data_IF_724787679655
#
_entry.id   IF_724787679655
#
_cell.length_a   1.000
_cell.length_b   1.000
_cell.length_c   1.000
_cell.angle_alpha   90.00
_cell.angle_beta   90.00
_cell.angle_gamma   90.00
#
_symmetry.space_group_name_H-M   'P 1'
#
loop_
_entity.id
_entity.type
_entity.pdbx_description
1 polymer ?
#
# COMPACT_ATOMS: atom_id res chain seq x y z
N UNK A 1 2.69 -7.60 10.83
CA UNK A 1 2.08 -6.63 10.24
C UNK A 1 1.88 -7.02 8.92
N UNK A 2 2.57 -7.69 8.51
CA UNK A 2 2.30 -8.50 6.79
C UNK A 2 1.24 -9.20 6.26
N UNK A 3 0.86 -10.22 7.38
CA UNK A 3 -0.39 -11.18 6.97
C UNK A 3 -1.53 -10.40 7.85
N UNK A 4 -1.69 -10.25 8.76
CA UNK A 4 -2.57 -9.76 9.78
C UNK A 4 -3.38 -8.35 9.17
N UNK A 5 -2.53 -7.79 8.83
CA UNK A 5 -2.95 -6.42 8.36
C UNK A 5 -2.98 -6.08 6.79
N UNK A 6 -1.63 -5.98 6.30
CA UNK A 6 -1.51 -5.66 5.04
C UNK A 6 -2.41 -6.15 3.85
N UNK A 7 -2.67 -7.34 3.58
CA UNK A 7 -3.48 -8.40 2.99
C UNK A 7 -5.15 -8.24 2.93
N UNK A 8 -5.64 -8.10 4.30
CA UNK A 8 -6.76 -7.99 4.27
C UNK A 8 -7.40 -6.42 3.97
N UNK A 9 -6.70 -5.49 3.95
CA UNK A 9 -6.54 -4.06 3.84
C UNK A 9 -6.60 -3.85 2.11
N UNK A 10 -5.98 -4.87 1.65
CA UNK A 10 -5.57 -4.73 0.13
C UNK A 10 -6.82 -4.91 -0.63
N UNK A 11 -7.31 -6.63 -0.40
CA UNK A 11 -8.74 -6.45 -0.54
C UNK A 11 -9.88 -5.83 -0.45
N UNK A 12 -10.18 -5.21 0.74
CA UNK A 12 -11.07 -4.22 1.32
C UNK A 12 -11.06 -3.32 0.44
N UNK A 13 -9.58 -2.53 0.36
CA UNK A 13 -9.84 -1.20 0.00
C UNK A 13 -10.30 -1.70 -2.15
N UNK A 14 -9.48 -2.67 -2.40
CA UNK A 14 -9.85 -3.06 -3.65
C UNK A 14 -11.78 -3.49 -3.97
N UNK A 15 -12.24 -3.88 -2.81
CA UNK A 15 -13.60 -4.04 -3.15
C UNK A 15 -14.47 -2.86 -3.06
N UNK A 16 -13.70 -1.69 -2.19
CA UNK A 16 -14.48 -0.22 -1.91
C UNK A 16 -14.47 0.24 -3.15
N UNK A 17 -13.27 0.37 -3.88
CA UNK A 17 -12.71 1.24 -4.76
C UNK A 17 -13.27 0.59 -6.27
N UNK A 18 -13.30 -0.35 -6.64
CA UNK A 18 -13.33 -1.11 -7.57
C UNK A 18 -14.43 -1.64 -7.58
N UNK A 19 -15.53 -2.41 -6.78
CA UNK A 19 -16.88 -2.94 -7.00
C UNK A 19 -18.11 -2.21 -6.40
N UNK A 20 -17.94 -1.82 -5.15
CA UNK A 20 -19.11 -1.50 -4.29
C UNK A 20 -19.62 -0.04 -5.69
N UNK A 21 -19.02 0.69 -5.87
CA UNK A 21 -19.32 2.09 -6.56
C UNK A 21 -19.97 1.88 -7.54
N UNK A 22 -20.12 0.37 -8.42
CA UNK A 22 -20.99 0.03 -9.21
C UNK A 22 -21.80 -1.20 -9.31
N UNK A 23 -21.84 -2.20 -7.70
CA UNK A 23 -23.12 -2.52 -7.76
C UNK A 23 -23.22 -3.68 -6.38
N UNK A 24 -24.42 -3.46 -6.17
CA UNK A 24 -24.07 -3.80 -4.31
C UNK A 24 -24.57 -5.16 -4.35
N UNK A 25 -24.84 -6.03 -5.48
CA UNK A 25 -24.92 -7.12 -5.48
C UNK A 25 -23.78 -8.59 -5.20
N UNK A 26 -22.86 -7.62 -4.70
CA UNK A 26 -21.53 -8.88 -4.77
C UNK A 26 -21.01 -7.99 -3.44
N UNK A 27 -21.38 -9.57 -2.62
CA UNK A 27 -20.36 -8.95 -0.93
C UNK A 27 -19.34 -9.28 -0.65
N UNK A 28 -18.92 -8.79 0.00
CA UNK A 28 -17.09 -8.53 0.28
C UNK A 28 -16.81 -9.90 0.53
N UNK A 29 -17.60 -10.56 0.95
CA UNK A 29 -17.17 -12.47 1.38
C UNK A 29 -17.31 -13.31 -0.09
N UNK A 30 -18.01 -12.78 -1.11
CA UNK A 30 -17.63 -13.18 -2.03
C UNK A 30 -16.37 -13.46 -2.53
N UNK A 31 -16.29 -11.76 -2.98
CA UNK A 31 -15.39 -11.02 -3.41
C UNK A 31 -13.96 -11.28 -3.25
N UNK A 32 -13.97 -11.12 -1.50
CA UNK A 32 -12.55 -11.89 -0.84
C UNK A 32 -12.62 -13.23 -1.09
N UNK A 33 -13.00 -13.69 -1.44
CA UNK A 33 -12.62 -15.72 -1.68
C UNK A 33 -12.30 -15.66 -3.50
N UNK A 34 -12.61 -14.99 -3.79
CA UNK A 34 -12.52 -14.93 -5.46
C UNK A 34 -10.94 -14.09 -5.22
N UNK A 35 -10.85 -12.55 -5.12
CA UNK A 35 -9.79 -11.87 -5.06
C UNK A 35 -8.60 -12.70 -4.39
N UNK A 36 -8.46 -13.36 -3.14
CA UNK A 36 -7.57 -14.80 -2.44
C UNK A 36 -7.47 -15.69 -2.95
N UNK A 37 -8.29 -16.53 -3.86
CA UNK A 37 -8.35 -17.64 -4.75
C UNK A 37 -7.47 -17.27 -5.81
N UNK A 38 -7.52 -15.84 -6.01
CA UNK A 38 -6.65 -15.16 -7.42
C UNK A 38 -5.39 -15.11 -7.06
N UNK A 39 -5.01 -14.49 -5.68
CA UNK A 39 -3.62 -14.10 -5.07
C UNK A 39 -3.10 -15.47 -4.86
N UNK A 40 -3.53 -16.64 -4.23
CA UNK A 40 -2.95 -17.69 -4.01
C UNK A 40 -2.68 -18.68 -5.07
N UNK A 41 -3.27 -18.70 -6.76
CA UNK A 41 -3.32 -19.23 -7.43
C UNK A 41 -1.81 -18.27 -8.11
N UNK A 42 -1.14 -17.83 -7.74
CA UNK A 42 -0.10 -16.34 -8.45
C UNK A 42 1.18 -16.53 -7.13
N UNK A 43 0.49 -17.13 -5.98
CA UNK A 43 1.33 -17.19 -5.10
C UNK A 43 2.15 -18.38 -5.00
N UNK A 44 1.22 -19.45 -5.44
CA UNK A 44 2.09 -20.75 -5.35
C UNK A 44 3.19 -20.92 -6.01
N UNK A 45 2.69 -19.96 -7.52
CA UNK A 45 3.65 -20.41 -8.64
C UNK A 45 3.82 -19.24 -9.04
N UNK A 46 5.04 -19.02 -8.37
CA UNK A 46 5.72 -17.54 -8.78
C UNK A 46 6.08 -16.84 -10.14
N UNK A 47 4.78 -17.15 -11.15
CA UNK A 47 5.28 -17.01 -12.41
C UNK A 47 5.86 -15.16 -12.73
N UNK A 48 6.89 -15.24 -13.87
CA UNK A 48 7.11 -14.32 -14.66
C UNK A 48 5.91 -13.24 -14.70
N UNK A 49 4.78 -13.56 -14.86
CA UNK A 49 3.68 -12.57 -14.71
C UNK A 49 3.07 -11.54 -13.83
N UNK A 50 3.54 -12.06 -12.72
CA UNK A 50 3.37 -10.93 -11.49
C UNK A 50 4.25 -9.86 -11.63
N UNK A 51 5.81 -10.39 -11.86
CA UNK A 51 6.62 -9.15 -12.34
C UNK A 51 6.03 -8.63 -13.64
N UNK A 52 5.68 -8.56 -14.76
CA UNK A 52 5.09 -8.02 -15.85
C UNK A 52 4.02 -7.17 -15.56
N UNK A 53 3.01 -7.27 -14.98
CA UNK A 53 2.00 -6.81 -14.09
C UNK A 53 2.58 -5.55 -13.32
N UNK A 54 3.55 -5.77 -12.15
CA UNK A 54 4.08 -4.42 -11.33
C UNK A 54 5.02 -4.04 -11.79
N UNK A 55 5.33 -4.42 -13.30
CA UNK A 55 6.59 -3.35 -13.84
C UNK A 55 5.23 -3.03 -15.03
N UNK A 56 4.33 -3.44 -15.58
CA UNK A 56 3.79 -2.10 -16.36
C UNK A 56 2.77 -1.21 -15.84
N UNK A 57 1.99 -1.88 -14.80
CA UNK A 57 0.73 -0.83 -13.80
C UNK A 57 1.32 -0.08 -13.27
N UNK A 58 2.51 -0.40 -12.74
CA UNK A 58 3.09 1.04 -11.93
C UNK A 58 3.14 2.05 -12.14
N UNK A 59 3.99 2.39 -13.68
CA UNK A 59 3.53 3.33 -14.27
C UNK A 59 2.18 3.99 -14.39
N UNK A 60 2.12 3.32 -14.85
CA UNK A 60 0.27 3.47 -15.40
C UNK A 60 -0.34 3.31 -14.20
N UNK A 61 0.04 3.10 -13.09
CA UNK A 61 -1.19 3.77 -11.53
C UNK A 61 -0.30 5.34 -11.62
N UNK A 62 0.60 5.38 -11.71
CA UNK A 62 1.37 7.12 -11.49
C UNK A 62 1.11 7.71 -12.43
N UNK A 63 1.09 7.47 -13.80
CA UNK A 63 0.28 8.35 -14.73
C UNK A 63 -1.17 8.96 -14.71
N UNK A 64 -2.01 8.08 -14.23
CA UNK A 64 -3.31 8.37 -13.79
C UNK A 64 -3.73 8.97 -12.38
N UNK A 65 -2.92 8.53 -11.45
CA UNK A 65 -2.47 9.53 -10.11
C UNK A 65 -2.20 10.95 -10.22
N UNK A 66 -1.02 11.34 -11.26
CA UNK A 66 -1.05 12.77 -11.55
C UNK A 66 -1.93 13.04 -12.75
N UNK A 67 -2.69 12.21 -13.66
CA UNK A 67 -4.02 12.63 -14.57
C UNK A 67 -4.85 13.41 -13.39
N UNK A 68 -5.09 12.59 -12.27
CA UNK A 68 -6.33 12.98 -11.23
C UNK A 68 -5.75 14.18 -10.48
N UNK A 69 -4.52 14.39 -10.55
CA UNK A 69 -4.39 15.60 -9.53
C UNK A 69 -3.95 16.98 -10.48
N UNK A 70 -3.87 16.52 -11.56
CA UNK A 70 -3.65 17.89 -12.40
C UNK A 70 -5.14 17.94 -13.12
N UNK A 71 -6.50 17.39 -13.04
CA UNK A 71 -7.07 17.77 -13.21
C UNK A 71 -7.75 18.29 -12.19
N UNK A 72 -7.72 17.85 -10.51
CA UNK A 72 -8.31 18.59 -9.41
C UNK A 72 -7.80 20.41 -8.98
N UNK A 73 -6.40 20.18 -9.77
CA UNK A 73 -5.77 21.63 -9.91
C UNK A 73 -6.35 22.45 -10.64
N UNK A 74 -6.36 21.83 -11.80
CA UNK A 74 -7.54 23.07 -13.07
C UNK A 74 -8.68 23.59 -12.58
N UNK A 75 -9.64 22.23 -12.00
CA UNK A 75 -10.83 22.65 -12.29
C UNK A 75 -10.60 21.94 -10.77
N UNK A 76 -11.10 22.78 -9.47
CA UNK A 76 -10.88 22.13 -8.00
C UNK A 76 -12.39 21.60 -7.89
N UNK A 77 -12.52 20.87 -6.87
CA UNK A 77 -14.21 20.71 -6.48
C UNK A 77 -15.05 21.73 -5.90
N UNK A 78 -14.18 22.24 -4.81
CA UNK A 78 -14.36 23.43 -4.24
C UNK A 78 -13.77 24.50 -3.64
N UNK A 79 -13.79 24.74 -2.63
CA UNK A 79 -12.88 26.06 -1.90
C UNK A 79 -12.43 25.24 -0.85
N UNK A 80 -11.04 25.76 -0.25
CA UNK A 80 -10.69 25.30 0.92
C UNK A 80 -11.30 25.50 2.27
N UNK A 81 -11.71 24.61 3.14
CA UNK A 81 -12.53 24.82 3.81
C UNK A 81 -11.52 25.32 5.34
N UNK A 82 -11.97 26.17 6.34
CA UNK A 82 -11.47 27.17 7.30
C UNK A 82 -11.04 25.51 8.10
N UNK A 83 -9.76 25.53 8.59
CA UNK A 83 -9.25 24.26 9.66
C UNK A 83 -10.12 23.81 10.48
N UNK A 84 -10.70 22.98 10.94
CA UNK A 84 -12.00 22.88 12.58
C UNK A 84 -10.95 22.23 13.37
N UNK A 85 -9.86 22.18 13.01
CA UNK A 85 -8.53 21.78 14.54
C UNK A 85 -7.46 22.56 14.50
N UNK A 86 -7.35 22.64 15.81
CA UNK A 86 -6.43 23.93 16.13
C UNK A 86 -4.76 23.34 16.53
N UNK A 87 -5.18 21.62 15.74
CA UNK A 87 -3.81 20.76 16.08
C UNK A 87 -3.47 20.08 14.35
N UNK A 88 -3.86 20.72 13.72
CA UNK A 88 -3.97 20.11 11.84
C UNK A 88 -2.84 19.94 11.44
N UNK A 89 -1.15 20.08 12.07
CA UNK A 89 0.05 20.12 11.96
C UNK A 89 0.54 18.64 12.47
N UNK A 90 -0.46 18.74 13.75
CA UNK A 90 -0.13 17.05 14.40
C UNK A 90 -1.20 16.08 13.84
N UNK A 91 -2.15 16.29 13.46
CA UNK A 91 -3.69 15.59 12.47
C UNK A 91 -2.15 15.00 11.15
N UNK A 92 -1.54 15.69 10.65
CA UNK A 92 -1.33 15.62 9.49
C UNK A 92 0.13 14.47 9.62
N UNK A 93 0.88 14.98 11.10
CA UNK A 93 1.86 13.89 11.67
C UNK A 93 1.02 12.42 11.29
N UNK A 94 0.13 12.34 12.42
CA UNK A 94 -0.34 11.15 12.64
C UNK A 94 -0.66 10.48 11.22
N UNK A 95 -0.87 11.13 10.71
CA UNK A 95 -1.99 10.54 9.19
C UNK A 95 -0.85 10.19 8.27
N UNK A 96 0.41 10.98 8.61
CA UNK A 96 1.61 10.73 7.75
C UNK A 96 2.23 8.93 8.65
N UNK A 97 2.07 8.93 9.64
CA UNK A 97 2.26 7.97 10.26
C UNK A 97 1.51 6.33 9.94
N UNK A 98 0.32 6.84 9.43
CA UNK A 98 -0.66 5.97 9.11
C UNK A 98 -0.70 5.21 7.62
N UNK A 99 0.04 6.04 6.72
CA UNK A 99 0.59 5.09 5.69
C UNK A 99 1.65 3.94 5.67
N UNK A 100 2.39 3.85 6.80
CA UNK A 100 3.31 2.80 7.42
C UNK A 100 4.00 2.61 6.35
N UNK A 101 4.63 3.77 5.24
CA UNK A 101 5.95 3.36 4.17
C UNK A 101 7.08 2.77 5.03
N UNK A 102 7.08 3.70 6.38
CA UNK A 102 8.53 3.36 6.84
C UNK A 102 8.73 1.82 7.36
N UNK A 103 7.46 1.28 7.26
CA UNK A 103 7.48 -0.32 8.13
C UNK A 103 8.12 -1.44 7.03
N UNK A 104 7.15 -0.93 5.81
CA UNK A 104 7.68 -1.70 4.70
C UNK A 104 8.96 -1.70 3.96
N UNK A 105 9.61 -0.45 4.47
CA UNK A 105 11.13 0.18 3.31
C UNK A 105 11.82 -1.19 4.03
N UNK A 106 11.69 -1.75 5.67
CA UNK A 106 12.59 -2.24 6.13
C UNK A 106 12.48 -4.11 5.43
N UNK A 107 11.55 -4.24 5.16
CA UNK A 107 10.84 -5.39 4.78
C UNK A 107 11.72 -5.35 2.72
N UNK A 108 11.18 -4.75 2.46
CA UNK A 108 11.81 -4.44 0.98
C UNK A 108 12.99 -4.24 0.54
N UNK A 109 14.11 -3.98 1.63
CA UNK A 109 15.33 -3.34 1.76
C UNK A 109 16.05 -4.82 1.22
N UNK A 110 15.61 -5.64 1.52
CA UNK A 110 16.38 -7.12 1.35
C UNK A 110 15.57 -7.25 -0.03
N UNK A 111 14.87 -7.54 -0.59
CA UNK A 111 14.53 -7.59 -1.56
C UNK A 111 15.26 -6.87 -3.04
N UNK A 112 15.07 -5.51 -2.27
CA UNK A 112 15.88 -4.44 -3.46
C UNK A 112 17.35 -5.35 -3.24
N UNK A 113 18.01 -5.04 -2.15
CA UNK A 113 19.89 -5.77 -2.40
C UNK A 113 19.31 -7.11 -3.30
N UNK A 114 18.64 -8.03 -2.77
CA UNK A 114 18.83 -9.33 -3.52
C UNK A 114 18.65 -9.31 -5.03
N UNK A 115 17.42 -8.24 -5.33
CA UNK A 115 17.18 -7.75 -6.43
C UNK A 115 18.32 -7.18 -7.37
N UNK A 116 19.38 -6.14 -6.83
CA UNK A 116 20.48 -5.89 -7.14
C UNK A 116 21.57 -6.76 -7.35
N UNK A 117 21.82 -7.48 -6.45
CA UNK A 117 22.80 -8.73 -6.88
C UNK A 117 22.48 -9.17 -8.41
N UNK A 118 21.37 -9.55 -8.46
CA UNK A 118 20.61 -10.41 -9.68
C UNK A 118 21.25 -9.69 -10.97
N UNK A 119 20.74 -8.17 -10.79
CA UNK A 119 21.11 -7.81 -12.01
C UNK A 119 23.02 -7.18 -12.11
N UNK A 120 23.55 -7.89 -11.52
CA UNK A 120 24.88 -7.45 -11.68
C UNK A 120 25.85 -6.73 -10.87
N UNK A 121 24.55 -6.35 -10.02
CA UNK A 121 25.55 -5.07 -8.57
C UNK A 121 26.35 -5.64 -7.80
N UNK A 122 27.35 -6.60 -7.82
CA UNK A 122 27.86 -7.48 -6.69
C UNK A 122 28.55 -6.11 -5.76
N UNK A 123 29.28 -5.21 -6.45
CA UNK A 123 30.49 -3.88 -5.41
C UNK A 123 29.31 -3.12 -4.25
N UNK A 124 29.53 -3.38 -3.11
CA UNK A 124 28.49 -2.33 -2.00
C UNK A 124 28.79 -1.21 -2.46
N UNK A 125 29.49 -0.62 -3.28
CA UNK A 125 29.37 1.00 -3.29
C UNK A 125 28.54 1.11 -4.52
N UNK A 126 28.65 0.32 -5.50
CA UNK A 126 27.61 0.24 -6.22
C UNK A 126 26.50 -0.09 -5.98
N UNK A 127 26.04 -0.85 -4.84
CA UNK A 127 24.83 -1.11 -4.53
C UNK A 127 24.23 0.19 -3.70
N UNK A 128 24.93 0.29 -2.70
CA UNK A 128 24.32 1.90 -2.05
C UNK A 128 24.21 3.24 -3.02
N UNK A 129 24.89 2.96 -3.81
CA UNK A 129 24.47 4.27 -4.87
C UNK A 129 23.65 4.18 -5.62
N UNK A 130 23.14 2.73 -6.03
CA UNK A 130 21.94 2.65 -6.72
C UNK A 130 20.50 2.56 -5.58
N UNK A 131 20.84 2.04 -4.35
CA UNK A 131 19.59 2.04 -3.33
C UNK A 131 19.65 3.42 -3.33
N UNK A 132 20.39 4.25 -2.95
CA UNK A 132 19.96 5.81 -2.66
C UNK A 132 19.26 6.58 -4.06
N UNK A 133 19.82 6.52 -5.07
CA UNK A 133 19.45 7.14 -6.23
C UNK A 133 17.61 6.25 -6.56
N UNK A 134 17.71 5.46 -6.02
CA UNK A 134 16.02 4.59 -6.21
C UNK A 134 15.28 5.50 -5.15
N UNK A 135 15.81 5.79 -3.93
CA UNK A 135 15.32 5.86 -2.59
C UNK A 135 14.93 7.83 -2.88
N UNK A 136 15.84 8.27 -3.47
CA UNK A 136 15.80 9.91 -3.71
C UNK A 136 14.68 9.68 -4.95
N UNK A 137 14.45 9.16 -5.98
CA UNK A 137 13.12 8.83 -7.01
C UNK A 137 11.90 8.68 -6.14
N UNK A 138 12.02 7.49 -5.68
CA UNK A 138 10.51 6.90 -5.04
C UNK A 138 10.30 8.56 -3.84
N UNK A 139 11.24 9.08 -3.03
CA UNK A 139 10.64 10.07 -2.71
C UNK A 139 10.34 11.18 -2.78
N UNK A 140 10.91 11.68 -3.89
CA UNK A 140 10.09 12.66 -4.39
C UNK A 140 8.86 12.66 -5.22
N UNK A 141 8.95 11.17 -6.13
CA UNK A 141 7.06 10.77 -6.42
C UNK A 141 6.23 10.53 -5.17
N UNK A 142 6.82 10.10 -4.16
CA UNK A 142 5.56 9.79 -2.82
C UNK A 142 5.31 11.35 -2.63
N UNK A 143 6.31 11.96 -2.45
CA UNK A 143 5.88 13.86 -2.19
C UNK A 143 4.74 14.14 -2.80
N UNK A 144 5.03 14.13 -4.33
CA UNK A 144 4.27 14.89 -5.52
C UNK A 144 3.25 14.44 -5.06
N UNK A 145 2.63 13.09 -4.80
CA UNK A 145 1.71 12.08 -5.29
C UNK A 145 0.67 12.43 -3.80
N UNK A 146 1.46 12.33 -2.75
CA UNK A 146 0.70 12.84 -1.20
C UNK A 146 0.41 13.85 -1.14
N UNK A 147 1.28 14.96 -1.94
CA UNK A 147 0.81 16.09 -1.47
C UNK A 147 -0.01 16.62 -2.95
N UNK A 148 -0.27 16.32 -4.03
CA UNK A 148 -1.33 16.14 -4.51
C UNK A 148 -2.61 15.59 -4.36
N UNK A 149 -2.48 14.46 -3.89
CA UNK A 149 -4.01 13.72 -3.26
C UNK A 149 -4.18 14.77 -2.06
N UNK A 150 -3.49 15.03 -1.14
CA UNK A 150 -3.80 16.14 0.36
C UNK A 150 -4.43 17.17 -0.10
N UNK A 151 -3.79 18.10 -0.86
CA UNK A 151 -4.57 19.20 -2.03
C UNK A 151 -6.22 19.04 -2.45
N UNK A 152 -6.22 17.69 -3.33
CA UNK A 152 -7.43 17.36 -3.49
C UNK A 152 -8.72 16.93 -2.47
N UNK A 153 -8.25 16.29 -1.79
CA UNK A 153 -8.66 16.16 -0.26
C UNK A 153 -9.38 17.64 0.57
N UNK A 154 -8.31 18.45 0.62
CA UNK A 154 -8.58 19.90 0.89
C UNK A 154 -10.15 20.45 0.15
N UNK A 155 -9.66 20.75 -1.04
CA UNK A 155 -10.62 21.12 -2.05
C UNK A 155 -11.82 20.39 -2.05
N UNK A 156 -11.92 19.37 -1.39
CA UNK A 156 -13.07 18.36 -1.47
C UNK A 156 -13.79 18.93 0.07
N UNK A 157 -13.37 18.78 0.38
CA UNK A 157 -14.00 18.96 1.94
C UNK A 157 -14.84 19.72 2.32
N UNK A 158 -15.26 20.97 1.16
CA UNK A 158 -17.02 21.85 1.85
C UNK A 158 -17.91 20.94 1.25
N UNK A 159 -17.45 20.01 -0.13
CA UNK A 159 -18.60 19.41 -0.73
C UNK A 159 -18.61 17.95 -0.54
N UNK A 160 -17.76 17.43 -0.15
CA UNK A 160 -17.89 15.77 0.53
C UNK A 160 -18.12 15.39 1.71
N UNK A 161 -17.07 16.72 2.68
CA UNK A 161 -16.83 16.36 3.58
C UNK A 161 -17.84 16.00 4.77
N UNK A 162 -19.24 16.16 4.51
CA UNK A 162 -20.75 16.10 4.95
C UNK A 162 -20.57 14.67 4.65
N UNK A 163 -20.56 13.70 4.12
CA UNK A 163 -21.01 12.23 3.40
C UNK A 163 -20.52 11.34 4.36
N UNK A 164 -19.90 11.37 5.38
CA UNK A 164 -19.37 10.32 6.58
C UNK A 164 -18.46 8.93 5.22
N UNK A 165 -18.03 9.29 4.43
CA UNK A 165 -17.38 8.52 3.47
C UNK A 165 -16.16 7.95 3.85
N UNK A 166 -15.64 6.62 4.08
CA UNK A 166 -14.02 6.31 4.48
C UNK A 166 -13.19 6.78 3.12
N UNK A 167 -12.35 6.53 3.41
CA UNK A 167 -10.88 6.58 3.33
C UNK A 167 -11.06 6.62 1.16
N UNK A 168 -11.17 4.99 1.32
CA UNK A 168 -11.16 4.60 -0.35
C UNK A 168 -12.85 5.44 -1.11
N UNK A 169 -13.90 5.06 -0.32
CA UNK A 169 -14.94 5.95 -0.98
C UNK A 169 -14.86 7.49 -1.26
N UNK A 170 -14.15 8.12 -0.01
CA UNK A 170 -13.50 9.69 -0.96
C UNK A 170 -13.07 9.96 -2.03
N UNK A 171 -11.73 9.07 -2.05
CA UNK A 171 -11.17 9.06 -3.61
C UNK A 171 -11.92 8.69 -5.05
N UNK A 172 -13.01 7.73 -4.53
CA UNK A 172 -14.10 7.32 -5.23
C UNK A 172 -15.13 8.60 -5.74
N UNK A 173 -15.18 8.88 -4.74
CA UNK A 173 -16.03 10.31 -5.00
C UNK A 173 -14.85 11.45 -5.66
N UNK A 174 -14.34 11.64 -5.51
CA UNK A 174 -13.59 12.98 -6.04
C UNK A 174 -13.30 12.68 -7.09
N UNK A 175 -12.73 11.05 -7.77
CA UNK A 175 -12.52 10.77 -8.79
C UNK A 175 -13.48 11.09 -9.60
N UNK A 176 -14.70 10.52 -9.64
CA UNK A 176 -16.13 10.74 -9.98
C UNK A 176 -16.25 12.11 -10.29
N UNK A 177 -16.59 13.04 -9.74
CA UNK A 177 -16.22 14.41 -9.90
C UNK A 177 -15.71 15.22 -10.79
N UNK A 178 -14.68 14.63 -10.66
CA UNK A 178 -13.71 15.55 -11.62
C UNK A 178 -13.41 14.63 -13.37
N UNK A 179 -13.76 12.86 -13.49
CA UNK A 179 -13.67 12.54 -14.26
C UNK A 179 -14.82 11.91 -14.46
N UNK A 180 -15.56 11.98 -14.18
CA UNK A 180 -16.94 11.15 -14.23
C UNK A 180 -16.80 9.34 -14.08
N UNK A 181 -17.86 8.67 -14.61
CA UNK A 181 -18.08 7.35 -14.29
C UNK A 181 -16.74 6.49 -14.78
N UNK A 182 -16.37 7.14 -16.12
CA UNK A 182 -15.10 6.39 -16.77
C UNK A 182 -14.16 6.71 -16.13
N UNK A 183 -13.68 8.05 -15.26
CA UNK A 183 -12.71 7.95 -14.64
C UNK A 183 -12.59 6.76 -13.09
N UNK A 184 -13.71 6.42 -12.79
CA UNK A 184 -13.60 5.67 -11.76
C UNK A 184 -13.69 4.25 -12.20
N UNK A 185 -14.17 3.95 -13.01
CA UNK A 185 -13.62 2.93 -13.45
C UNK A 185 -12.40 2.60 -13.96
N UNK A 186 -11.27 3.05 -14.60
CA UNK A 186 -10.03 3.68 -14.84
C UNK A 186 -9.36 3.31 -13.56
N UNK A 187 -9.45 3.86 -12.00
CA UNK A 187 -9.35 4.02 -10.68
C UNK A 187 -9.60 2.44 -10.78
N UNK A 188 -10.76 2.35 -10.73
CA UNK A 188 -10.53 0.93 -10.11
C UNK A 188 -10.31 -0.16 -10.30
N UNK A 189 -10.01 -0.23 -11.57
CA UNK A 189 -9.09 -1.76 -12.55
C UNK A 189 -7.99 -1.54 -12.10
N UNK A 190 -7.02 0.36 -11.91
CA UNK A 190 -5.75 0.24 -11.99
C UNK A 190 -5.66 -0.17 -10.04
N UNK A 191 -6.21 -0.08 -8.99
CA UNK A 191 -6.28 -0.01 -7.79
C UNK A 191 -6.22 -1.32 -7.83
N UNK A 192 -7.39 -2.22 -8.23
CA UNK A 192 -7.54 -3.77 -8.06
C UNK A 192 -6.24 -3.96 -8.88
N UNK A 193 -5.47 -4.21 -9.55
CA UNK A 193 -4.53 -5.17 -10.18
C UNK A 193 -3.23 -4.26 -9.28
N UNK A 194 -2.72 -3.12 -8.67
CA UNK A 194 -2.11 -3.11 -7.58
C UNK A 194 -2.25 -3.71 -6.77
N UNK A 195 -3.51 -3.24 -6.05
CA UNK A 195 -3.94 -4.06 -4.48
C UNK A 195 -3.34 -5.77 -4.78
N UNK A 196 -3.83 -6.63 -5.94
CA UNK A 196 -3.60 -7.77 -6.45
C UNK A 196 -2.06 -8.22 -6.02
N UNK A 197 -1.46 -7.46 -6.98
CA UNK A 197 0.31 -7.29 -7.03
C UNK A 197 0.87 -7.29 -5.42
N UNK A 198 0.31 -6.26 -4.84
CA UNK A 198 0.86 -6.27 -3.46
C UNK A 198 0.17 -7.52 -2.21
N UNK A 199 -0.82 -7.70 -2.36
CA UNK A 199 -1.18 -9.10 -1.69
C UNK A 199 -0.55 -10.48 -2.45
N UNK A 200 -0.02 -10.37 -3.41
CA UNK A 200 0.58 -11.56 -3.79
C UNK A 200 1.82 -11.49 -3.10
N UNK A 201 2.66 -10.48 -3.62
CA UNK A 201 3.98 -9.83 -2.88
C UNK A 201 4.03 -10.34 -1.49
N UNK A 202 3.68 -9.87 -0.96
CA UNK A 202 2.99 -9.85 0.90
C UNK A 202 2.55 -11.12 1.62
N UNK A 203 2.25 -11.84 1.11
CA UNK A 203 1.93 -13.53 0.79
C UNK A 203 2.67 -14.29 0.88
N UNK A 204 3.82 -13.83 -0.45
CA UNK A 204 4.64 -14.90 -0.78
C UNK A 204 5.47 -14.41 0.23
N UNK A 205 5.84 -12.91 0.50
CA UNK A 205 7.33 -13.03 1.34
C UNK A 205 6.56 -13.13 2.92
N UNK A 206 5.71 -13.44 3.42
CA UNK A 206 5.50 -13.73 4.81
C UNK A 206 5.65 -15.39 4.52
N UNK A 207 5.38 -16.33 3.57
CA UNK A 207 5.34 -17.48 3.21
C UNK A 207 6.77 -18.00 3.59
N UNK A 208 7.41 -17.38 2.83
CA UNK A 208 9.32 -17.74 2.81
C UNK A 208 9.72 -17.12 4.17
N UNK A 209 9.35 -16.58 4.91
CA UNK A 209 10.07 -15.94 5.96
C UNK A 209 9.59 -17.08 7.01
N UNK A 210 8.24 -17.45 7.10
CA UNK A 210 7.70 -18.63 8.54
C UNK A 210 8.48 -20.07 7.71
N UNK A 211 8.55 -19.87 6.75
CA UNK A 211 9.47 -21.53 5.91
C UNK A 211 10.61 -21.59 6.37
N UNK A 212 11.21 -20.16 6.45
CA UNK A 212 13.05 -20.08 6.55
C UNK A 212 12.98 -20.05 8.56
N UNK A 213 11.74 -19.59 9.38
CA UNK A 213 11.66 -19.20 10.94
C UNK A 213 11.57 -21.07 11.54
N UNK A 214 10.91 -21.21 10.47
CA UNK A 214 10.57 -23.33 10.87
C UNK A 214 11.40 -24.09 10.51
N UNK A 215 12.36 -23.55 10.00
CA UNK A 215 13.58 -23.98 9.21
C UNK A 215 13.31 -25.64 8.46
N UNK A 216 12.36 -24.80 7.71
CA UNK A 216 11.91 -25.39 6.53
C UNK A 216 10.89 -26.85 6.90
N UNK A 217 10.84 -26.96 8.19
CA UNK A 217 9.82 -27.91 8.90
C UNK A 217 8.58 -27.72 8.09
N UNK A 218 7.87 -26.81 7.95
CA UNK A 218 6.79 -26.45 7.20
C UNK A 218 7.22 -25.64 5.90
N UNK A 219 6.33 -26.66 4.82
CA UNK A 219 6.83 -26.29 3.64
C UNK A 219 6.07 -24.69 3.34
N UNK A 220 6.78 -23.87 2.22
CA UNK A 220 6.15 -22.65 1.94
C UNK A 220 4.69 -22.78 1.00
N UNK A 221 4.47 -23.73 0.53
CA UNK A 221 2.94 -24.33 0.01
C UNK A 221 1.69 -23.99 1.65
N UNK A 222 2.21 -24.48 2.33
CA UNK A 222 1.13 -24.92 3.84
C UNK A 222 1.24 -23.37 3.97
N UNK A 223 1.92 -22.49 3.97
CA UNK A 223 2.08 -20.96 4.73
C UNK A 223 0.99 -20.27 3.89
N UNK A 224 1.34 -20.17 2.24
CA UNK A 224 0.71 -19.75 1.90
C UNK A 224 -0.96 -20.48 1.80
N UNK A 225 -1.39 -21.10 2.28
CA UNK A 225 -2.62 -21.32 2.56
C UNK A 225 -3.24 -20.79 3.63
N UNK A 226 -1.93 -20.59 4.44
CA UNK A 226 -2.80 -20.24 6.26
C UNK A 226 -2.84 -19.21 6.17
N UNK A 227 -1.83 -18.00 5.40
CA UNK A 227 -2.05 -16.87 5.12
C UNK A 227 -2.96 -16.21 4.50
N UNK A 228 -3.64 -16.74 3.56
CA UNK A 228 -4.49 -16.83 2.81
C UNK A 228 -5.69 -16.72 3.32
N UNK A 229 -6.30 -18.26 4.09
CA UNK A 229 -7.51 -18.19 4.84
C UNK A 229 -7.35 -17.14 5.91
N UNK A 230 -6.61 -16.60 7.01
CA UNK A 230 -6.23 -15.53 8.00
C UNK A 230 -6.25 -14.44 7.07
N UNK A 231 -6.13 -13.91 5.83
CA UNK A 231 -6.78 -13.03 5.56
C UNK A 231 -8.08 -12.81 4.78
N UNK A 232 -8.39 -13.96 3.85
CA UNK A 232 -9.73 -13.81 3.71
C UNK A 232 -10.19 -13.57 5.11
N UNK A 233 -10.50 -14.17 6.38
CA UNK A 233 -11.51 -14.31 7.56
C UNK A 233 -10.86 -12.84 8.15
N UNK A 234 -10.51 -11.52 8.07
CA UNK A 234 -10.18 -10.62 8.22
C UNK A 234 -10.34 -9.57 7.66
N UNK A 235 -10.42 -10.13 6.20
CA UNK A 235 -10.76 -8.69 5.01
C UNK A 235 -12.52 -8.40 5.63
N UNK A 236 -13.21 -9.67 6.01
CA UNK A 236 -14.65 -9.60 5.91
C UNK A 236 -15.05 -8.84 7.57
N UNK A 237 -14.09 -8.68 7.92
CA UNK A 237 -13.81 -7.11 8.95
C UNK A 237 -14.81 -5.89 8.88
N UNK A 238 -14.44 -5.60 7.13
CA UNK A 238 -14.66 -4.48 6.32
C UNK A 238 -13.05 -3.78 6.35
N UNK A 239 -13.27 -2.85 5.75
CA UNK A 239 -11.87 -1.63 5.66
C UNK A 239 -11.81 -1.18 6.82
N UNK A 240 -12.99 -0.33 7.48
CA UNK A 240 -12.82 0.91 8.36
C UNK A 240 -12.03 -0.19 9.40
N UNK A 241 -12.82 -1.26 9.71
CA UNK A 241 -12.31 -2.33 11.14
C UNK A 241 -10.90 -2.64 11.22
N UNK A 242 -10.84 -2.86 10.12
CA UNK A 242 -9.31 -3.41 9.58
C UNK A 242 -8.52 -1.76 9.89
N UNK A 243 -8.24 -1.09 9.71
CA UNK A 243 -7.88 0.37 10.01
C UNK A 243 -8.02 0.41 11.48
N UNK A 244 -9.33 0.63 11.84
CA UNK A 244 -9.15 1.04 13.11
C UNK A 244 -8.39 0.55 14.45
N UNK A 245 -8.40 -1.24 13.83
CA UNK A 245 -7.50 -1.72 14.84
C UNK A 245 -6.36 -2.46 14.18
N UNK A 246 -6.17 -1.84 13.01
CA UNK A 246 -4.74 -1.50 12.71
C UNK A 246 -3.62 -0.37 13.14
N UNK A 247 -4.16 0.68 13.04
CA UNK A 247 -3.66 2.17 13.79
C UNK A 247 -3.28 2.24 14.89
N UNK A 248 -3.49 1.79 15.92
CA UNK A 248 -2.95 1.96 17.38
C UNK A 248 -1.91 1.12 17.57
N UNK A 249 -1.58 -0.18 16.63
CA UNK A 249 -0.82 -1.24 16.69
C UNK A 249 0.52 -0.22 16.15
N UNK A 250 0.06 0.35 14.87
CA UNK A 250 1.04 0.59 13.87
C UNK A 250 2.06 1.87 14.64
N UNK A 251 0.88 3.19 15.12
CA UNK A 251 1.23 4.26 15.37
C UNK A 251 2.31 3.74 17.30
N UNK A 252 1.96 2.81 17.90
CA UNK A 252 2.91 2.34 18.75
C UNK A 252 4.20 1.54 18.39
N UNK A 253 4.26 1.36 17.61
CA UNK A 253 5.42 0.01 16.46
C UNK A 253 6.23 1.02 15.74
N UNK A 254 5.92 2.19 15.01
CA UNK A 254 6.46 2.91 14.38
C UNK A 254 7.19 4.04 14.98
N UNK A 255 7.21 4.47 16.32
CA UNK A 255 8.53 5.47 16.52
C UNK A 255 9.39 5.00 17.28
N UNK A 256 9.27 3.71 18.24
CA UNK A 256 10.58 2.79 18.09
C UNK A 256 11.50 2.30 17.69
N UNK A 257 10.88 2.14 16.16
CA UNK A 257 11.10 1.72 14.97
C UNK A 257 12.41 3.04 14.21
N UNK A 258 11.41 3.45 13.91
CA UNK A 258 12.13 4.78 13.83
C UNK A 258 13.37 5.52 14.29
N UNK A 259 13.57 4.92 15.46
CA UNK A 259 14.53 5.60 16.53
C UNK A 259 15.63 4.59 16.59
N UNK A 260 15.54 3.46 16.62
CA UNK A 260 16.08 2.25 16.22
C UNK A 260 17.23 2.71 14.71
N UNK A 261 15.62 2.66 13.36
CA UNK A 261 16.90 2.97 12.71
C UNK A 261 18.12 3.91 12.55
N UNK A 262 16.96 5.22 12.93
CA UNK A 262 18.42 6.29 13.19
C UNK A 262 19.10 6.12 14.01
N UNK A 263 19.53 5.53 15.43
CA UNK A 263 20.43 4.99 15.56
C UNK A 263 21.70 3.97 15.21
N UNK A 264 21.45 3.27 14.41
CA UNK A 264 21.91 2.44 13.48
C UNK A 264 22.66 3.27 12.63
N UNK A 265 22.08 3.87 12.20
CA UNK A 265 23.01 5.33 11.35
C UNK A 265 24.41 6.03 11.58
N UNK A 266 23.77 6.18 13.31
CA UNK A 266 24.74 7.24 13.88
C UNK A 266 25.23 6.09 14.47
N UNK A 267 25.05 4.96 15.02
CA UNK A 267 26.71 3.92 15.69
C UNK A 267 27.37 3.30 14.76
N UNK A 268 28.47 3.87 14.49
CA UNK A 268 29.58 3.19 14.06
C UNK A 268 30.21 1.49 14.38
N UNK A 269 29.88 1.36 15.46
CA UNK A 269 29.84 0.48 16.37
C UNK A 269 29.34 -0.95 15.63
N UNK A 270 27.96 -1.47 15.23
CA UNK A 270 27.65 -2.08 14.40
C UNK A 270 28.47 -3.27 13.56
N UNK A 271 29.14 -2.82 13.32
CA UNK A 271 30.31 -3.62 12.48
C UNK A 271 30.99 -4.59 13.00
N UNK A 272 30.55 -5.39 13.60
CA UNK A 272 30.94 -6.16 14.78
C UNK A 272 30.26 -7.53 14.14
N UNK A 273 30.95 -8.83 12.89
CA UNK A 273 30.72 -9.65 13.02
C UNK A 273 29.76 -10.54 12.23
N UNK A 274 29.33 -10.94 11.24
CA UNK A 274 28.78 -11.85 11.00
C UNK A 274 29.65 -12.41 9.59
#
# INVERSE_FOLDING_TARGET
TGVLIAPPRTAATTFEMSIAPFTDKISLFVFSIIFFGIVFAFTIRPTRFVDIIGKFLTPVLIICTFILIIAGILSPIGEIAAPVSQTVAEDGIIAGYQTMDILVVSGFGLVMLNTLRLKGYVERKSQIKAIIGVCIVAGILLSLIYGGLAYLGATSSVVLGNNNLNQAQLIVAITNHLMGHTGMVILGIIVGFACLTTAVGLIGSTACFFEDFTNKKIKYPVWVVINTLISISLCNLGLTTIINVAVPILTTICPPFMITVLLLLFTKNFHTSY
#
